data_IF_031426970094
#
_entry.id   IF_031426970094
#
_cell.length_a   1.000
_cell.length_b   1.000
_cell.length_c   1.000
_cell.angle_alpha   90.00
_cell.angle_beta   90.00
_cell.angle_gamma   90.00
#
_symmetry.space_group_name_H-M   'P 1'
#
loop_
_entity.id
_entity.type
_entity.pdbx_description
1 polymer ?
#
# COMPACT_ATOMS: atom_id res chain seq x y z
N UNK A 1 -14.54 33.33 16.19
CA UNK A 1 -14.46 32.25 17.31
C UNK A 1 -14.28 30.52 16.71
N UNK A 2 -12.81 30.73 16.38
CA UNK A 2 -12.44 29.21 15.89
C UNK A 2 -11.17 28.68 17.16
N UNK A 3 -11.46 28.58 17.99
CA UNK A 3 -10.84 28.05 19.26
C UNK A 3 -11.45 26.79 19.62
N UNK A 4 -11.38 25.37 20.40
CA UNK A 4 -11.90 24.51 20.73
C UNK A 4 -12.66 23.96 20.15
N UNK A 5 -12.03 22.95 19.14
CA UNK A 5 -12.28 21.38 18.47
C UNK A 5 -11.29 20.47 17.79
N UNK A 6 -9.92 20.78 18.87
CA UNK A 6 -9.04 19.71 18.70
C UNK A 6 -8.68 18.66 19.50
N UNK A 7 -9.65 18.45 20.79
CA UNK A 7 -9.79 18.15 21.93
C UNK A 7 -10.41 16.81 22.39
N UNK A 8 -11.35 16.50 20.85
CA UNK A 8 -12.54 15.12 21.37
C UNK A 8 -12.62 14.37 20.26
N UNK A 9 -11.58 13.95 19.64
CA UNK A 9 -11.83 13.07 18.86
C UNK A 9 -10.69 11.92 18.84
N UNK A 10 -9.80 11.81 19.95
CA UNK A 10 -9.08 10.49 20.42
C UNK A 10 -9.38 9.85 21.14
N UNK A 11 -10.59 9.62 21.34
CA UNK A 11 -10.84 8.19 22.37
C UNK A 11 -12.66 7.34 21.03
N UNK A 12 -11.92 6.74 20.52
CA UNK A 12 -12.57 5.13 19.59
C UNK A 12 -12.06 5.85 18.61
N UNK A 13 -10.66 4.97 18.10
CA UNK A 13 -10.66 4.14 16.81
C UNK A 13 -9.22 3.21 17.25
N UNK A 14 -9.14 2.72 18.33
CA UNK A 14 -8.28 1.77 19.26
C UNK A 14 -8.62 0.54 19.41
N UNK A 15 -8.56 -0.26 18.37
CA UNK A 15 -8.91 -1.29 18.10
C UNK A 15 -8.88 -1.80 16.09
N UNK A 16 -7.47 -2.19 15.93
CA UNK A 16 -7.16 -3.00 15.17
C UNK A 16 -7.96 -4.71 15.29
N UNK A 17 -8.89 -5.07 14.74
CA UNK A 17 -9.45 -6.16 15.35
C UNK A 17 -8.79 -7.23 14.99
N UNK A 18 -7.89 -7.93 16.05
CA UNK A 18 -7.26 -8.78 15.82
C UNK A 18 -8.47 -9.78 16.58
N UNK A 19 -9.27 -10.51 15.25
CA UNK A 19 -9.72 -11.82 15.59
C UNK A 19 -8.85 -12.68 15.33
N UNK A 20 -9.46 -13.16 16.90
CA UNK A 20 -8.60 -14.50 17.56
C UNK A 20 -9.53 -15.63 16.86
N UNK A 21 -9.24 -16.08 16.08
CA UNK A 21 -10.04 -17.93 15.43
C UNK A 21 -8.77 -18.33 16.50
N UNK A 22 -9.49 -19.88 16.43
CA UNK A 22 -8.74 -20.52 17.76
C UNK A 22 -7.62 -20.98 16.98
N UNK A 23 -6.38 -21.02 17.16
CA UNK A 23 -5.28 -21.52 16.39
C UNK A 23 -5.23 -22.82 16.61
N UNK A 24 -5.59 -24.10 15.81
CA UNK A 24 -4.55 -24.77 15.42
C UNK A 24 -3.46 -25.01 14.99
N UNK A 25 -2.22 -25.71 15.67
CA UNK A 25 -1.01 -25.30 15.75
C UNK A 25 -0.40 -25.16 14.38
N UNK A 26 -0.16 -23.87 13.72
CA UNK A 26 -0.17 -23.23 12.68
C UNK A 26 1.45 -23.96 12.34
N UNK A 27 1.09 -24.81 10.98
CA UNK A 27 2.72 -25.40 10.18
C UNK A 27 3.35 -24.17 9.72
N UNK A 28 4.29 -24.30 10.08
CA UNK A 28 5.48 -22.85 9.95
C UNK A 28 6.05 -23.18 8.10
N UNK A 29 6.16 -22.20 7.09
CA UNK A 29 6.83 -22.34 6.36
C UNK A 29 8.37 -22.55 6.60
N UNK A 30 9.07 -23.31 5.28
CA UNK A 30 10.01 -23.08 5.82
C UNK A 30 11.12 -22.32 5.98
N UNK A 31 12.09 -22.01 6.52
CA UNK A 31 12.97 -20.99 6.83
C UNK A 31 13.35 -20.69 5.26
N UNK A 32 14.05 -19.23 4.75
CA UNK A 32 14.43 -18.76 3.84
C UNK A 32 15.48 -18.03 4.10
N UNK A 33 16.95 -18.61 3.65
CA UNK A 33 17.93 -17.50 4.10
C UNK A 33 18.33 -16.28 2.67
N UNK A 34 17.50 -16.41 1.68
CA UNK A 34 17.40 -15.02 1.29
C UNK A 34 17.05 -14.09 1.61
N UNK A 35 17.28 -12.91 0.91
CA UNK A 35 17.10 -11.88 0.68
C UNK A 35 16.47 -11.34 -0.39
N UNK A 36 15.25 -10.46 -0.06
CA UNK A 36 14.62 -9.97 -1.53
C UNK A 36 14.35 -8.51 -1.95
N UNK A 37 14.76 -8.04 -3.28
CA UNK A 37 14.85 -6.67 -3.37
C UNK A 37 13.54 -6.23 -3.61
N UNK A 38 12.98 -5.03 -3.98
CA UNK A 38 11.81 -4.72 -5.06
C UNK A 38 11.86 -3.40 -5.58
N UNK A 39 11.62 -3.47 -6.86
CA UNK A 39 11.50 -1.77 -7.10
C UNK A 39 9.57 -1.83 -7.74
N UNK A 40 9.49 -1.41 -7.81
CA UNK A 40 7.90 -1.11 -7.88
C UNK A 40 7.38 0.26 -8.20
N UNK A 41 6.56 0.16 -8.88
CA UNK A 41 6.75 1.86 -9.82
C UNK A 41 4.71 1.79 -10.15
N UNK A 42 4.17 2.67 -9.79
CA UNK A 42 2.75 2.68 -9.83
C UNK A 42 2.51 4.24 -10.66
N UNK A 43 1.64 4.49 -11.66
CA UNK A 43 1.47 5.20 -12.40
C UNK A 43 0.01 5.55 -13.49
N UNK A 44 -0.64 6.25 -13.30
CA UNK A 44 -1.99 6.35 -13.90
C UNK A 44 -1.70 6.21 -15.53
N UNK A 45 -0.52 6.91 -16.11
CA UNK A 45 -0.58 6.56 -17.01
C UNK A 45 -0.45 5.37 -18.06
N UNK A 46 0.11 4.26 -16.58
CA UNK A 46 0.27 2.97 -17.18
C UNK A 46 -1.31 2.23 -17.54
N UNK A 47 -2.53 2.56 -17.19
CA UNK A 47 -3.42 2.27 -16.71
C UNK A 47 -4.38 2.14 -18.23
N UNK A 48 -5.12 1.42 -18.53
CA UNK A 48 -6.28 1.63 -19.49
C UNK A 48 -7.40 2.22 -19.56
N UNK A 49 -8.31 3.11 -19.85
CA UNK A 49 -7.41 4.25 -20.62
C UNK A 49 -6.57 4.92 -19.29
N UNK A 50 -5.21 4.94 -19.71
CA UNK A 50 -4.69 5.96 -18.66
C UNK A 50 -4.73 7.23 -18.66
N UNK A 51 -4.40 7.77 -17.38
CA UNK A 51 -4.88 9.45 -17.13
C UNK A 51 -3.69 10.11 -16.41
N UNK A 52 -3.49 11.78 -16.04
CA UNK A 52 -2.15 12.31 -15.28
C UNK A 52 -3.35 13.21 -14.05
N UNK A 53 -3.83 12.74 -13.25
CA UNK A 53 -4.69 12.86 -11.83
C UNK A 53 -4.64 12.13 -11.12
N UNK A 54 -4.96 12.86 -10.13
CA UNK A 54 -5.15 12.53 -8.29
C UNK A 54 -4.06 11.56 -8.00
N UNK A 55 -4.04 10.28 -8.17
CA UNK A 55 -3.09 9.49 -7.73
C UNK A 55 -2.26 9.70 -9.20
N UNK A 56 -0.97 10.21 -9.44
CA UNK A 56 -0.29 9.73 -10.36
C UNK A 56 1.17 8.97 -10.46
N UNK A 57 1.51 9.10 -9.34
CA UNK A 57 2.72 8.49 -9.29
C UNK A 57 3.39 7.83 -8.13
N UNK A 58 3.63 6.55 -7.53
CA UNK A 58 4.24 5.98 -6.89
C UNK A 58 5.40 5.17 -7.17
N UNK A 59 6.30 5.10 -6.67
CA UNK A 59 7.86 5.16 -6.66
C UNK A 59 8.45 4.76 -4.83
N UNK A 60 8.76 3.01 -5.09
CA UNK A 60 9.23 2.55 -4.21
C UNK A 60 10.45 0.99 -4.70
N UNK A 61 11.73 1.53 -3.27
CA UNK A 61 12.82 0.25 -2.91
C UNK A 61 12.29 -0.03 -1.78
N UNK A 62 11.81 -1.53 -1.90
CA UNK A 62 11.79 -2.39 -0.55
C UNK A 62 13.05 -3.50 -0.43
N UNK A 63 13.22 -4.04 0.72
CA UNK A 63 14.11 -4.77 1.04
C UNK A 63 13.63 -5.70 2.15
N UNK A 64 13.09 -6.99 1.99
CA UNK A 64 12.68 -8.06 2.46
C UNK A 64 14.19 -8.79 3.07
N UNK A 65 14.69 -8.87 4.56
CA UNK A 65 15.75 -9.61 4.94
C UNK A 65 14.95 -11.42 5.08
N UNK A 66 16.65 -11.99 5.39
CA UNK A 66 16.45 -13.45 5.78
C UNK A 66 14.99 -13.78 6.69
N UNK A 67 14.39 -15.12 7.06
CA UNK A 67 13.72 -15.69 7.38
C UNK A 67 14.44 -15.71 9.02
N UNK A 68 13.86 -15.11 10.22
CA UNK A 68 14.52 -15.44 11.59
C UNK A 68 15.36 -14.18 12.05
N UNK A 69 16.25 -13.60 10.99
CA UNK A 69 16.87 -12.32 10.90
C UNK A 69 16.37 -11.20 11.54
N UNK A 70 15.80 -11.25 12.52
CA UNK A 70 14.89 -10.21 13.18
C UNK A 70 15.26 -9.78 14.71
N UNK A 71 15.56 -8.66 15.40
CA UNK A 71 16.25 -8.15 16.59
C UNK A 71 15.32 -9.27 17.40
N UNK A 72 16.03 -9.77 18.40
CA UNK A 72 15.17 -10.28 19.45
C UNK A 72 14.02 -9.55 19.79
N UNK A 73 14.22 -8.35 20.13
CA UNK A 73 13.14 -7.23 20.98
C UNK A 73 12.29 -7.70 19.90
N UNK A 74 11.87 -7.01 18.79
CA UNK A 74 10.80 -7.09 17.52
C UNK A 74 10.89 -8.66 17.67
N UNK A 75 11.40 -9.72 17.32
CA UNK A 75 10.64 -10.47 17.27
C UNK A 75 9.57 -11.35 18.45
N UNK A 76 9.98 -10.92 19.75
CA UNK A 76 9.25 -11.22 21.16
C UNK A 76 7.82 -10.75 21.18
N UNK A 77 8.37 -9.23 20.76
CA UNK A 77 7.14 -8.14 19.99
C UNK A 77 6.06 -8.85 18.94
N UNK A 78 6.72 -9.15 18.11
CA UNK A 78 5.71 -10.31 16.92
C UNK A 78 5.06 -11.72 17.30
N UNK A 79 5.60 -12.06 18.29
CA UNK A 79 5.43 -13.58 18.97
C UNK A 79 4.26 -12.76 19.99
N UNK A 80 4.33 -12.13 20.88
CA UNK A 80 3.48 -11.27 21.68
C UNK A 80 1.79 -11.16 20.84
N UNK A 81 2.32 -10.73 19.84
CA UNK A 81 0.86 -9.47 18.96
C UNK A 81 0.41 -10.85 18.05
N UNK A 82 0.81 -11.84 17.48
CA UNK A 82 1.09 -12.32 16.63
C UNK A 82 0.68 -13.94 16.58
N UNK A 83 1.25 -14.71 18.04
CA UNK A 83 1.83 -15.84 18.44
C UNK A 83 2.90 -16.74 17.38
N UNK A 84 2.70 -17.96 17.08
CA UNK A 84 3.68 -18.63 16.50
C UNK A 84 3.59 -18.15 15.18
N UNK A 85 4.89 -18.20 14.74
CA UNK A 85 5.26 -17.59 13.25
C UNK A 85 6.83 -17.61 12.77
N UNK A 86 7.20 -17.85 11.71
CA UNK A 86 8.53 -17.36 11.26
C UNK A 86 8.43 -15.43 10.71
N UNK A 87 9.16 -15.29 11.14
CA UNK A 87 9.42 -13.56 11.15
C UNK A 87 10.39 -13.29 9.84
N UNK A 88 10.06 -11.97 9.38
CA UNK A 88 11.03 -11.33 8.62
C UNK A 88 10.86 -10.14 8.83
N UNK A 89 11.56 -9.18 8.87
CA UNK A 89 11.94 -7.55 8.10
C UNK A 89 12.11 -7.27 7.15
N UNK A 90 11.02 -6.38 6.78
CA UNK A 90 10.87 -5.19 5.32
C UNK A 90 10.90 -3.93 5.75
N UNK A 91 12.04 -3.25 4.85
CA UNK A 91 12.00 -2.03 5.12
C UNK A 91 11.97 -1.30 3.55
N UNK A 92 11.11 -0.32 3.68
CA UNK A 92 10.52 0.46 2.19
C UNK A 92 11.18 1.85 2.45
N UNK A 93 11.38 2.27 1.44
CA UNK A 93 11.66 3.94 0.67
C UNK A 93 10.52 4.00 -0.31
N UNK A 94 9.63 4.72 0.00
CA UNK A 94 8.63 5.50 -1.08
C UNK A 94 7.99 6.51 -1.31
N UNK A 95 7.92 7.03 -2.61
CA UNK A 95 7.35 8.27 -2.85
C UNK A 95 5.84 8.21 -3.28
N UNK A 96 5.39 8.83 -3.20
CA UNK A 96 4.21 8.84 -3.94
C UNK A 96 3.28 10.49 -4.21
N UNK A 97 2.87 10.87 -5.33
CA UNK A 97 2.53 11.87 -5.41
C UNK A 97 1.06 11.95 -6.20
N UNK A 98 0.52 13.22 -5.92
CA UNK A 98 -0.57 13.66 -6.24
C UNK A 98 -1.44 14.59 -6.91
N UNK A 99 -1.70 14.86 -7.62
CA UNK A 99 -2.46 16.05 -8.56
C UNK A 99 -4.05 16.28 -8.39
N UNK A 100 -4.14 17.87 -8.58
CA UNK A 100 -5.85 18.02 -8.74
C UNK A 100 -6.27 17.58 -10.16
N UNK A 101 -7.30 17.15 -10.87
CA UNK A 101 -7.79 17.05 -12.08
C UNK A 101 -7.29 17.47 -13.08
N UNK A 102 -7.33 18.69 -12.76
CA UNK A 102 -6.42 19.77 -14.06
C UNK A 102 -4.78 20.12 -13.69
N UNK A 103 -4.22 19.79 -14.43
CA UNK A 103 -2.94 19.98 -13.86
C UNK A 103 -2.20 21.21 -14.93
N UNK A 104 -2.87 21.67 -15.93
CA UNK A 104 -2.58 22.98 -16.26
C UNK A 104 -2.71 24.36 -16.04
N UNK A 105 -3.54 24.12 -15.33
CA UNK A 105 -4.13 25.44 -14.22
C UNK A 105 -2.69 25.91 -13.62
N UNK A 106 -2.34 27.54 -13.34
CA UNK A 106 -1.61 27.79 -12.44
C UNK A 106 -1.96 27.64 -11.02
N UNK A 107 -3.54 28.18 -10.55
CA UNK A 107 -3.92 28.28 -9.09
C UNK A 107 -5.09 26.54 -9.39
N UNK A 108 -4.88 25.71 -9.05
CA UNK A 108 -5.85 24.79 -9.22
C UNK A 108 -7.07 24.63 -8.36
N UNK A 109 -8.37 24.53 -8.70
CA UNK A 109 -9.63 24.68 -8.17
C UNK A 109 -9.36 23.78 -6.83
N UNK A 110 -10.05 25.31 -5.85
CA UNK A 110 -10.32 25.06 -4.46
C UNK A 110 -10.80 23.94 -3.89
N UNK A 111 -11.73 23.37 -5.05
CA UNK A 111 -12.96 22.43 -4.88
C UNK A 111 -12.01 21.12 -5.25
N UNK A 112 -11.10 21.09 -5.22
CA UNK A 112 -9.84 19.69 -6.04
C UNK A 112 -9.07 19.32 -5.33
N UNK A 113 -8.46 17.87 -5.22
CA UNK A 113 -7.46 17.39 -4.16
C UNK A 113 -6.35 18.85 -3.94
N UNK A 114 -5.67 18.91 -3.00
CA UNK A 114 -4.23 19.87 -3.53
C UNK A 114 -3.17 19.05 -4.22
N UNK A 115 -2.15 19.71 -4.55
CA UNK A 115 -1.03 19.04 -5.17
C UNK A 115 -0.49 18.82 -4.04
N UNK A 116 0.09 17.15 -4.05
CA UNK A 116 1.04 16.86 -2.58
C UNK A 116 2.07 16.05 -3.08
N UNK A 117 2.72 16.14 -2.47
CA UNK A 117 4.31 14.98 -2.37
C UNK A 117 4.32 14.15 -1.17
N UNK A 118 4.31 12.57 -1.20
CA UNK A 118 4.43 12.05 0.32
C UNK A 118 6.21 11.49 0.19
N UNK A 119 6.89 11.29 0.77
CA UNK A 119 8.73 10.93 0.76
C UNK A 119 8.27 10.26 2.41
N UNK A 120 8.39 8.67 2.13
CA UNK A 120 8.52 7.60 3.88
C UNK A 120 9.21 6.60 3.46
N UNK A 121 9.81 6.46 4.83
CA UNK A 121 10.87 5.09 4.75
C UNK A 121 9.86 4.80 5.67
N UNK A 122 9.62 3.05 5.56
CA UNK A 122 8.95 2.26 6.46
C UNK A 122 9.70 0.97 7.00
N UNK A 123 9.52 0.38 8.02
CA UNK A 123 9.30 -0.89 8.83
C UNK A 123 8.85 -1.73 9.09
N UNK A 124 8.75 -2.40 8.55
CA UNK A 124 7.75 -3.73 8.78
C UNK A 124 7.96 -4.74 9.26
N UNK A 125 7.92 -5.42 10.08
CA UNK A 125 7.72 -6.90 10.98
C UNK A 125 6.46 -7.99 10.01
N UNK A 126 6.91 -9.37 9.19
CA UNK A 126 5.85 -9.89 8.45
C UNK A 126 6.66 -11.33 9.39
N UNK A 127 5.31 -11.90 9.66
CA UNK A 127 5.09 -12.79 10.21
C UNK A 127 4.20 -14.14 10.06
N UNK A 128 4.42 -15.15 8.95
CA UNK A 128 3.67 -16.11 8.37
C UNK A 128 3.78 -17.16 9.36
N UNK A 129 2.56 -17.91 9.04
CA UNK A 129 2.13 -19.30 9.07
C UNK A 129 2.24 -19.86 7.54
N UNK A 130 1.78 -20.94 7.14
CA UNK A 130 1.55 -21.79 6.44
C UNK A 130 0.09 -21.34 5.91
N UNK A 131 -0.90 -19.89 6.78
CA UNK A 131 -1.86 -20.16 6.16
C UNK A 131 -2.46 -18.80 6.71
N UNK A 132 -1.18 -17.92 6.96
CA UNK A 132 -1.69 -16.70 7.38
C UNK A 132 -0.38 -15.63 7.48
N UNK A 133 -0.53 -14.29 6.93
CA UNK A 133 0.52 -13.45 6.79
C UNK A 133 0.35 -12.46 7.87
N UNK A 134 0.42 -11.85 8.95
CA UNK A 134 0.05 -11.07 10.06
C UNK A 134 1.62 -10.23 9.24
N UNK A 135 1.72 -8.20 9.30
CA UNK A 135 2.39 -7.38 9.10
C UNK A 135 1.71 -6.32 10.27
N UNK A 136 3.11 -5.80 11.45
CA UNK A 136 2.90 -4.74 11.88
C UNK A 136 4.24 -3.76 10.94
N UNK A 137 3.52 -2.70 11.37
CA UNK A 137 5.16 -1.46 10.97
C UNK A 137 4.80 -0.38 11.32
N UNK A 138 5.74 0.40 11.11
CA UNK A 138 5.83 2.06 11.16
C UNK A 138 6.49 2.76 9.82
N UNK A 139 5.83 3.60 9.54
CA UNK A 139 6.43 4.67 8.62
C UNK A 139 6.55 5.95 9.05
N UNK A 140 8.34 6.49 8.70
CA UNK A 140 8.19 8.16 8.84
C UNK A 140 8.45 8.94 7.62
N UNK A 141 8.20 10.16 7.83
CA UNK A 141 8.34 10.70 5.84
C UNK A 141 8.04 11.95 6.56
N UNK A 142 7.86 13.00 5.61
CA UNK A 142 7.49 14.03 4.80
C UNK A 142 6.15 14.61 3.76
N UNK A 143 5.24 15.03 4.55
CA UNK A 143 4.29 15.57 2.48
C UNK A 143 5.00 17.26 2.31
N UNK A 144 4.98 16.97 1.30
CA UNK A 144 5.31 18.67 1.12
C UNK A 144 6.63 18.71 -0.07
N UNK A 145 6.91 20.02 -0.09
CA UNK A 145 8.24 20.08 -0.94
C UNK A 145 9.09 19.61 -0.74
N UNK A 146 9.62 19.13 0.33
CA UNK A 146 10.69 18.56 1.05
C UNK A 146 10.65 16.79 0.32
N UNK A 147 9.22 16.53 0.13
CA UNK A 147 8.73 14.99 -0.26
C UNK A 147 9.40 15.61 -2.02
N UNK A 148 9.79 16.26 -2.55
CA UNK A 148 10.39 16.47 -4.14
C UNK A 148 9.30 16.02 -4.99
N UNK A 149 8.11 15.96 -5.07
CA UNK A 149 7.16 15.61 -6.04
C UNK A 149 7.30 16.29 -7.05
N UNK A 150 7.72 17.68 -6.84
CA UNK A 150 7.61 18.27 -8.54
C UNK A 150 8.67 18.11 -9.14
N UNK A 151 9.71 18.23 -8.46
CA UNK A 151 11.13 17.86 -8.88
C UNK A 151 11.00 16.32 -9.93
N UNK A 152 10.55 15.16 -9.25
CA UNK A 152 10.22 13.63 -9.89
C UNK A 152 9.40 14.26 -11.00
N UNK A 153 8.17 14.42 -10.85
CA UNK A 153 7.26 14.66 -12.07
C UNK A 153 7.56 15.61 -13.43
N UNK A 154 7.99 16.55 -12.46
CA UNK A 154 8.16 17.88 -13.75
C UNK A 154 9.69 17.03 -14.40
N UNK A 155 10.70 16.44 -13.77
CA UNK A 155 11.74 15.85 -14.57
C UNK A 155 11.58 14.97 -15.30
N UNK A 156 11.03 13.88 -15.00
CA UNK A 156 10.28 12.87 -15.68
C UNK A 156 9.52 13.50 -16.86
N UNK A 157 8.74 14.57 -16.83
CA UNK A 157 7.78 14.96 -17.68
C UNK A 157 8.79 15.40 -19.14
N UNK A 158 9.56 16.48 -18.14
CA UNK A 158 11.11 16.65 -19.26
C UNK A 158 11.63 15.97 -19.56
N UNK A 159 12.06 14.42 -19.59
CA UNK A 159 12.76 13.72 -19.77
C UNK A 159 11.83 12.99 -21.45
N UNK A 160 10.80 12.63 -21.23
CA UNK A 160 9.77 11.89 -22.23
C UNK A 160 8.81 12.68 -22.88
N UNK A 161 9.15 14.35 -23.02
CA UNK A 161 8.37 15.34 -23.74
C UNK A 161 7.19 15.75 -23.38
N UNK A 162 6.88 15.36 -21.99
CA UNK A 162 5.48 16.35 -21.63
C UNK A 162 5.62 17.45 -21.07
N UNK A 163 4.51 18.03 -21.31
CA UNK A 163 4.39 19.57 -20.49
C UNK A 163 4.45 19.60 -19.25
N UNK A 164 5.13 20.18 -18.40
CA UNK A 164 5.38 20.20 -17.23
C UNK A 164 3.97 20.60 -16.20
N UNK A 165 3.87 20.26 -14.67
CA UNK A 165 2.71 20.58 -13.78
C UNK A 165 2.75 21.92 -13.56
N UNK A 166 2.11 22.70 -13.72
CA UNK A 166 1.80 24.27 -13.38
C UNK A 166 1.62 24.83 -11.98
N UNK A 167 0.34 23.71 -11.10
CA UNK A 167 -0.16 24.21 -10.07
C UNK A 167 0.96 23.84 -8.36
N UNK A 168 2.04 23.46 -8.85
CA UNK A 168 2.93 23.03 -7.70
C UNK A 168 3.15 24.01 -6.61
N UNK A 169 2.98 25.18 -6.96
CA UNK A 169 3.53 26.36 -6.25
C UNK A 169 1.96 26.37 -4.53
N UNK A 170 0.88 25.45 -5.19
CA UNK A 170 0.04 25.18 -4.12
C UNK A 170 -0.06 24.09 -3.56
N UNK A 171 0.85 23.32 -3.60
CA UNK A 171 0.82 22.11 -2.59
C UNK A 171 0.62 22.20 -1.07
N UNK A 172 0.27 21.07 -1.02
CA UNK A 172 0.73 20.82 0.73
C UNK A 172 1.61 21.21 1.08
N UNK A 173 1.82 21.83 2.24
CA UNK A 173 3.52 22.26 3.17
C UNK A 173 3.88 21.01 3.41
N UNK A 174 5.58 21.35 3.77
CA UNK A 174 6.43 20.52 4.76
C UNK A 174 5.94 20.47 6.15
N UNK A 175 5.03 19.25 6.38
CA UNK A 175 5.11 18.34 7.19
C UNK A 175 5.59 17.11 7.70
N UNK A 176 5.99 16.87 8.70
CA UNK A 176 6.45 15.50 8.91
C UNK A 176 5.72 14.51 9.30
N UNK A 177 5.73 13.33 8.88
CA UNK A 177 4.26 12.33 9.19
C UNK A 177 5.34 11.29 10.08
N UNK A 178 4.41 10.05 10.58
CA UNK A 178 4.61 8.83 11.58
C UNK A 178 2.93 8.39 11.47
N UNK A 179 3.37 7.39 11.41
CA UNK A 179 2.22 6.34 10.70
C UNK A 179 2.44 5.11 11.73
N UNK A 180 1.59 4.25 11.83
CA UNK A 180 1.27 2.78 12.68
C UNK A 180 0.63 2.36 11.66
N UNK A 181 0.96 1.15 11.55
CA UNK A 181 0.08 -0.20 10.60
C UNK A 181 -0.09 -1.24 10.95
N UNK A 182 -1.37 -2.29 10.36
CA UNK A 182 -1.23 -3.71 10.43
C UNK A 182 -2.16 -3.96 10.02
N UNK A 183 -1.81 -5.30 10.26
CA UNK A 183 -3.07 -6.20 9.45
C UNK A 183 -2.58 -8.14 9.32
N UNK A 184 -3.74 -8.49 8.66
CA UNK A 184 -3.74 -9.91 8.68
C UNK A 184 -4.32 -10.40 7.41
N UNK A 185 -3.50 -11.47 6.25
CA UNK A 185 -4.44 -12.06 5.53
C UNK A 185 -4.42 -13.60 5.68
N UNK A 186 -5.25 -13.77 5.26
CA UNK A 186 -5.32 -15.81 5.51
C UNK A 186 -5.36 -16.24 3.70
N UNK A 187 -5.53 -17.30 4.36
CA UNK A 187 -4.81 -18.27 2.80
C UNK A 187 -6.04 -19.31 3.28
N UNK A 188 -7.11 -19.49 1.90
CA UNK A 188 -7.64 -20.54 1.98
C UNK A 188 -7.55 -21.25 0.48
N UNK A 189 -7.21 -22.23 0.25
CA UNK A 189 -7.21 -23.23 -0.88
C UNK A 189 -8.97 -24.10 -1.21
N UNK A 190 -8.93 -23.11 -1.99
CA UNK A 190 -11.12 -23.49 -2.51
C UNK A 190 -10.72 -24.28 -3.09
N UNK A 191 -9.84 -24.66 -4.11
CA UNK A 191 -10.38 -26.19 -5.13
C UNK A 191 -8.62 -25.86 -5.94
N UNK A 192 -8.63 -27.45 -6.57
CA UNK A 192 -7.56 -27.77 -7.33
C UNK A 192 -8.19 -28.72 -8.17
N UNK A 193 -7.86 -27.96 -9.81
CA UNK A 193 -7.67 -29.12 -10.73
C UNK A 193 -6.48 -29.40 -11.62
N UNK A 194 -5.70 -30.49 -11.34
CA UNK A 194 -4.80 -31.00 -12.04
C UNK A 194 -3.34 -30.50 -11.64
N UNK A 195 -3.09 -29.43 -10.67
CA UNK A 195 -2.09 -28.59 -10.27
C UNK A 195 -2.37 -27.59 -10.66
N UNK A 196 -3.69 -27.16 -10.80
CA UNK A 196 -4.07 -25.42 -10.76
C UNK A 196 -4.96 -25.49 -10.01
N UNK A 197 -4.33 -23.95 -9.07
CA UNK A 197 -5.14 -23.92 -7.54
C UNK A 197 -6.10 -22.48 -7.98
N UNK A 198 -7.28 -22.76 -6.92
CA UNK A 198 -8.08 -21.97 -6.62
C UNK A 198 -7.86 -21.35 -5.58
N UNK A 199 -7.25 -20.10 -5.12
CA UNK A 199 -7.10 -19.72 -3.66
C UNK A 199 -7.99 -18.41 -3.78
N UNK A 200 -8.21 -18.24 -2.34
CA UNK A 200 -8.74 -16.39 -1.91
C UNK A 200 -8.13 -16.54 -0.53
N UNK A 201 -7.58 -14.88 -0.35
CA UNK A 201 -6.88 -14.13 0.17
C UNK A 201 -7.67 -13.33 1.05
N UNK A 202 -8.57 -13.68 2.20
CA UNK A 202 -9.69 -12.20 2.99
C UNK A 202 -8.17 -11.42 3.35
N UNK A 203 -8.41 -10.05 3.56
CA UNK A 203 -7.48 -9.53 4.76
C UNK A 203 -8.11 -8.11 5.44
N UNK A 204 -7.40 -8.22 6.63
CA UNK A 204 -7.86 -6.84 7.15
C UNK A 204 -6.87 -6.32 7.56
N UNK A 205 -6.68 -4.41 7.13
CA UNK A 205 -5.43 -3.47 7.61
C UNK A 205 -6.26 -2.71 8.27
N UNK A 206 -5.28 -1.69 8.86
CA UNK A 206 -4.96 -0.34 9.27
C UNK A 206 -4.26 0.51 9.90
N UNK A 207 -4.31 1.63 9.24
CA UNK A 207 -3.48 2.46 9.62
C UNK A 207 -4.25 3.51 10.34
N UNK A 208 -2.64 3.96 11.68
CA UNK A 208 -3.29 5.52 12.67
C UNK A 208 -2.32 6.24 12.45
N UNK A 209 -1.94 7.53 12.18
CA UNK A 209 -1.40 8.16 11.92
C UNK A 209 -1.22 9.89 11.54
N UNK A 210 -1.04 10.61 11.31
CA UNK A 210 -1.28 12.27 10.59
C UNK A 210 -0.96 11.78 9.44
N UNK A 211 -0.45 11.04 8.41
CA UNK A 211 -1.21 11.42 7.06
C UNK A 211 -2.40 10.73 7.05
N UNK A 212 -2.75 9.58 7.45
CA UNK A 212 -3.87 8.94 7.33
C UNK A 212 -4.44 8.03 8.58
N UNK A 213 -6.28 8.34 8.66
CA UNK A 213 -6.49 6.43 9.78
C UNK A 213 -7.14 6.13 8.78
N UNK A 214 -7.30 5.11 8.69
CA UNK A 214 -8.41 4.39 7.78
C UNK A 214 -8.67 2.51 8.33
N UNK A 215 -9.15 2.15 8.40
CA UNK A 215 -9.75 0.57 8.75
C UNK A 215 -10.03 -0.05 7.50
N UNK A 216 -9.68 -0.83 7.07
CA UNK A 216 -10.38 -1.70 5.42
C UNK A 216 -10.45 -3.12 5.54
N UNK A 217 -10.77 -3.68 4.87
CA UNK A 217 -11.47 -5.02 4.84
C UNK A 217 -11.55 -5.71 3.03
N UNK A 218 -11.27 -6.48 3.03
CA UNK A 218 -11.32 -7.40 1.55
C UNK A 218 -10.57 -8.40 1.57
N UNK A 219 -10.03 -9.04 0.09
CA UNK A 219 -9.48 -9.72 -0.34
C UNK A 219 -9.59 -10.10 -1.79
N UNK A 220 -8.78 -10.97 -2.48
CA UNK A 220 -8.01 -11.30 -3.75
C UNK A 220 -8.86 -12.71 -3.56
N UNK A 221 -8.80 -13.17 -4.98
CA UNK A 221 -9.60 -14.37 -5.50
C UNK A 221 -8.31 -14.64 -6.78
N UNK A 222 -7.85 -15.97 -6.77
CA UNK A 222 -6.57 -15.95 -7.60
C UNK A 222 -6.44 -17.38 -8.23
N UNK A 223 -5.85 -17.50 -9.40
CA UNK A 223 -6.32 -18.75 -9.87
C UNK A 223 -4.83 -19.02 -10.69
N UNK A 224 -4.25 -20.03 -10.61
CA UNK A 224 -3.10 -20.60 -11.12
C UNK A 224 -1.92 -21.38 -10.54
N UNK A 225 -1.00 -21.45 -10.36
CA UNK A 225 -0.28 -22.10 -10.24
C UNK A 225 1.17 -22.18 -9.14
N UNK A 226 1.84 -22.87 -8.01
CA UNK A 226 2.43 -22.23 -6.70
C UNK A 226 1.56 -21.46 -5.99
N UNK A 227 0.65 -21.25 -5.84
CA UNK A 227 0.21 -20.45 -4.91
C UNK A 227 0.18 -20.06 -3.25
N UNK A 228 0.93 -21.02 -3.30
CA UNK A 228 1.25 -21.24 -1.96
C UNK A 228 2.63 -20.43 -1.71
N UNK A 229 3.58 -19.91 -2.58
CA UNK A 229 4.92 -19.14 -2.78
C UNK A 229 4.69 -17.88 -2.07
N UNK A 230 3.50 -17.42 -2.42
CA UNK A 230 3.20 -16.14 -1.37
C UNK A 230 1.84 -15.34 -1.23
N UNK A 231 2.01 -14.07 -0.38
CA UNK A 231 0.27 -13.95 -0.05
C UNK A 231 -0.62 -12.67 -1.15
N UNK A 232 0.32 -12.56 -2.20
CA UNK A 232 -0.37 -11.52 -2.71
C UNK A 232 0.67 -11.02 -3.33
N UNK A 233 0.21 -10.05 -4.85
CA UNK A 233 1.15 -9.52 -5.08
C UNK A 233 1.59 -8.22 -4.17
N UNK A 234 2.94 -7.72 -3.99
CA UNK A 234 3.54 -6.31 -4.03
C UNK A 234 2.73 -4.99 -4.10
N UNK A 235 1.81 -3.96 -3.77
CA UNK A 235 1.14 -3.02 -3.86
C UNK A 235 1.44 -2.26 -2.82
N UNK A 236 1.46 -1.08 -3.87
CA UNK A 236 2.01 0.26 -2.41
C UNK A 236 0.43 -0.06 -1.51
N UNK A 237 0.23 0.15 0.11
CA UNK A 237 -0.32 0.68 0.77
C UNK A 237 -1.28 1.82 0.30
N UNK A 238 -2.40 1.92 0.69
CA UNK A 238 -3.22 1.19 1.32
C UNK A 238 -4.08 -0.09 0.69
N UNK A 239 -3.45 -0.04 -0.64
CA UNK A 239 -4.07 -1.54 -1.62
C UNK A 239 -3.81 -2.81 -0.86
N UNK A 240 -4.37 -3.88 -1.79
CA UNK A 240 -4.46 -5.21 -0.69
C UNK A 240 -2.95 -6.25 -0.96
N UNK A 241 -1.91 -5.45 -0.54
CA UNK A 241 -0.59 -5.76 -0.78
C UNK A 241 -0.71 -7.07 -0.14
N UNK A 242 -0.05 -8.09 -0.86
CA UNK A 242 0.65 -9.35 0.07
C UNK A 242 2.22 -9.15 0.45
N UNK A 243 2.57 -7.70 0.14
CA UNK A 243 4.23 -8.01 0.82
C UNK A 243 5.01 -7.95 -0.44
N UNK A 244 6.28 -7.94 0.00
CA UNK A 244 7.41 -8.55 -1.03
C UNK A 244 7.94 -9.68 -0.47
N UNK A 245 7.95 -10.65 0.52
CA UNK A 245 7.97 -11.67 0.94
C UNK A 245 7.65 -12.75 -0.40
N UNK A 246 8.66 -13.89 -0.50
CA UNK A 246 7.78 -14.67 -1.17
C UNK A 246 8.85 -15.57 -1.25
N UNK A 247 8.30 -17.21 -1.20
CA UNK A 247 9.43 -18.23 -1.11
C UNK A 247 8.50 -19.33 -2.60
N UNK A 248 9.33 -19.50 -3.72
CA UNK A 248 9.07 -19.95 -4.77
C UNK A 248 9.23 -21.69 -4.35
N UNK A 249 7.64 -21.75 -4.73
CA UNK A 249 7.50 -23.78 -4.15
C UNK A 249 7.56 -24.22 -5.31
N UNK A 250 7.92 -23.94 -6.76
CA UNK A 250 8.13 -24.61 -8.25
C UNK A 250 9.32 -23.39 -8.56
N UNK A 251 9.66 -24.28 -9.97
CA UNK A 251 10.67 -23.52 -10.77
C UNK A 251 9.65 -22.53 -11.73
N UNK A 252 8.60 -22.41 -11.95
CA UNK A 252 7.50 -21.17 -12.64
C UNK A 252 6.43 -21.19 -11.77
N UNK A 253 6.29 -20.14 -11.13
CA UNK A 253 4.80 -20.02 -10.52
C UNK A 253 4.04 -18.65 -11.30
N UNK A 254 2.83 -18.98 -11.48
CA UNK A 254 2.33 -17.78 -11.88
C UNK A 254 0.62 -18.08 -11.40
N UNK A 255 0.13 -16.62 -11.41
CA UNK A 255 -1.31 -16.25 -11.22
C UNK A 255 -1.88 -15.28 -11.65
N UNK A 256 -3.24 -15.16 -11.80
CA UNK A 256 -4.30 -14.32 -12.09
C UNK A 256 -4.86 -14.22 -11.27
N UNK A 257 -4.98 -12.50 -11.07
CA UNK A 257 -6.02 -12.44 -9.98
C UNK A 257 -7.05 -11.01 -10.17
N UNK A 258 -8.20 -10.82 -9.02
CA UNK A 258 -9.04 -10.16 -8.81
C UNK A 258 -9.31 -9.72 -7.24
N UNK A 259 -9.45 -8.96 -6.85
CA UNK A 259 -10.21 -8.96 -5.84
C UNK A 259 -10.99 -7.00 -5.62
N UNK A 260 -11.36 -6.56 -4.10
CA UNK A 260 -12.06 -5.87 -3.72
C UNK A 260 -11.47 -5.60 -2.36
N UNK A 261 -11.62 -3.96 -2.26
CA UNK A 261 -11.92 -3.74 -0.86
C UNK A 261 -12.44 -2.85 -0.52
N UNK A 262 -13.17 -2.75 1.01
CA UNK A 262 -13.94 -1.49 1.61
C UNK A 262 -12.95 -1.38 2.80
N UNK A 263 -13.11 0.26 2.23
CA UNK A 263 -12.37 1.06 3.27
C UNK A 263 -13.43 2.46 3.88
N UNK A 264 -12.57 2.31 4.98
CA UNK A 264 -13.71 3.85 6.04
C UNK A 264 -12.09 4.57 6.73
N UNK A 265 -12.41 5.41 5.94
CA UNK A 265 -11.36 6.84 6.40
C UNK A 265 -11.74 7.66 7.08
N UNK A 266 -11.01 7.60 8.17
CA UNK A 266 -11.56 8.88 9.35
C UNK A 266 -10.40 10.43 9.07
N UNK A 267 -9.36 10.20 8.65
CA UNK A 267 -8.34 11.12 8.40
C UNK A 267 -7.71 10.99 7.05
N UNK A 268 -6.95 11.91 6.44
CA UNK A 268 -6.41 11.90 5.15
C UNK A 268 -5.78 13.18 4.63
N UNK A 269 -4.69 13.54 5.29
CA UNK A 269 -3.87 15.06 4.85
C UNK A 269 -4.01 15.27 3.71
N UNK A 270 -3.36 14.21 2.79
CA UNK A 270 -3.07 14.21 1.15
C UNK A 270 -4.42 15.01 0.61
N UNK A 271 -5.65 14.63 1.07
CA UNK A 271 -7.05 15.47 0.57
C UNK A 271 -7.21 16.40 1.74
N UNK A 272 -7.45 16.22 2.77
CA UNK A 272 -8.12 17.50 3.63
C UNK A 272 -6.96 18.18 4.05
N UNK A 273 -5.70 18.15 3.75
CA UNK A 273 -4.67 19.64 3.87
C UNK A 273 -3.87 18.70 5.43
N UNK A 274 -2.69 19.83 5.21
CA UNK A 274 -1.38 19.96 6.81
C UNK A 274 -2.89 20.08 7.98
N UNK A 275 -2.16 19.17 9.00
CA UNK A 275 -2.75 19.49 10.39
C UNK A 275 -1.85 20.56 10.98
N UNK A 276 -0.72 20.64 10.96
CA UNK A 276 -0.07 21.51 11.57
C UNK A 276 -0.45 22.90 11.16
N UNK A 277 -0.43 23.31 10.51
CA UNK A 277 -0.88 24.56 9.47
C UNK A 277 -2.03 24.53 8.20
N UNK A 278 -2.81 25.52 7.93
CA UNK A 278 -3.67 25.53 6.92
C UNK A 278 -3.63 25.67 5.79
N UNK A 279 -3.67 24.63 5.03
CA UNK A 279 -3.38 24.58 3.29
C UNK A 279 -4.61 24.41 2.84
N UNK A 280 -4.45 24.22 1.58
CA UNK A 280 -5.93 23.38 0.64
C UNK A 280 -5.92 22.62 1.28
N UNK A 281 -7.34 21.91 0.89
CA UNK A 281 -8.00 20.74 1.11
C UNK A 281 -9.56 20.80 0.90
N UNK A 282 -9.93 19.61 0.92
CA UNK A 282 -11.64 19.65 0.12
C UNK A 282 -12.16 18.45 1.50
N UNK A 283 -13.56 18.28 1.31
CA UNK A 283 -14.37 17.03 2.43
C UNK A 283 -13.80 16.04 1.92
N UNK A 284 -13.36 14.98 2.92
CA UNK A 284 -12.79 13.38 2.48
C UNK A 284 -14.34 12.70 2.47
N UNK A 285 -13.99 12.12 1.45
CA UNK A 285 -15.54 10.98 1.55
C UNK A 285 -15.22 9.24 2.59
N UNK A 286 -15.89 9.37 3.25
CA UNK A 286 -15.63 8.37 4.03
C UNK A 286 -15.23 7.12 4.04
N UNK A 287 -16.18 6.88 3.27
CA UNK A 287 -16.81 4.99 3.14
C UNK A 287 -15.87 5.03 1.40
N UNK A 288 -14.79 4.31 0.99
CA UNK A 288 -14.49 4.27 -0.38
C UNK A 288 -14.10 2.97 -0.53
N UNK A 289 -13.70 2.10 -1.83
CA UNK A 289 -13.38 1.06 -2.15
C UNK A 289 -12.87 0.95 -3.31
N UNK A 290 -12.14 -0.18 -3.82
CA UNK A 290 -10.69 -0.19 -4.78
C UNK A 290 -11.65 -1.91 -5.15
N UNK A 291 -11.41 -1.75 -6.69
CA UNK A 291 -11.26 -2.98 -7.55
C UNK A 291 -9.72 -2.89 -7.72
N UNK A 292 -9.75 -4.69 -7.74
CA UNK A 292 -8.60 -4.84 -8.78
C UNK A 292 -8.39 -6.00 -9.44
N UNK A 293 -7.00 -5.92 -10.31
CA UNK A 293 -7.09 -7.30 -10.99
C UNK A 293 -5.47 -7.00 -12.20
N UNK A 294 -5.09 -8.26 -11.84
CA UNK A 294 -3.62 -8.39 -12.24
C UNK A 294 -3.25 -9.76 -12.53
N UNK A 295 -2.24 -9.96 -12.81
CA UNK A 295 -1.22 -11.32 -12.88
C UNK A 295 0.43 -11.37 -12.30
N UNK A 296 1.00 -12.05 -11.75
CA UNK A 296 1.83 -12.35 -11.62
C UNK A 296 2.80 -13.90 -11.86
N UNK A 297 4.06 -13.36 -11.89
CA UNK A 297 4.72 -14.27 -12.77
C UNK A 297 5.90 -14.61 -11.58
N UNK A 298 6.66 -15.71 -10.93
CA UNK A 298 7.65 -16.54 -10.35
C UNK A 298 8.59 -17.12 -11.39
N UNK A 299 9.29 -16.83 -11.42
CA UNK A 299 10.80 -17.62 -12.24
C UNK A 299 12.54 -17.25 -11.76
N UNK A 300 13.19 -18.27 -12.11
CA UNK A 300 14.21 -18.25 -11.28
C UNK A 300 14.96 -17.43 -9.76
N UNK A 301 13.58 -17.13 -8.72
CA UNK A 301 13.84 -16.16 -8.03
C UNK A 301 13.66 -14.60 -8.49
N UNK A 302 13.03 -14.66 -9.54
CA UNK A 302 12.12 -13.04 -10.01
C UNK A 302 11.16 -13.41 -9.59
N UNK A 303 9.84 -12.07 -9.18
CA UNK A 303 8.55 -11.82 -9.09
C UNK A 303 8.45 -10.62 -10.02
N UNK A 304 7.49 -10.94 -10.77
CA UNK A 304 7.13 -10.09 -11.57
C UNK A 304 5.78 -10.06 -11.68
N UNK A 305 4.86 -8.30 -10.93
CA UNK A 305 3.60 -8.61 -10.72
C UNK A 305 3.35 -7.05 -11.48
N UNK A 306 2.32 -7.43 -11.80
CA UNK A 306 1.14 -6.03 -13.02
C UNK A 306 -0.09 -6.41 -12.49
N UNK A 307 -0.67 -5.03 -11.88
CA UNK A 307 -1.72 -4.90 -11.02
C UNK A 307 -2.82 -3.62 -11.91
N UNK A 308 -3.91 -3.50 -11.89
CA UNK A 308 -4.72 -2.50 -12.62
C UNK A 308 -5.71 -2.24 -10.72
N UNK A 309 -5.88 -1.17 -10.50
CA UNK A 309 -6.61 -0.62 -9.68
C UNK A 309 -7.65 0.19 -10.15
N UNK A 310 -8.64 0.45 -9.68
CA UNK A 310 -9.70 1.09 -9.69
C UNK A 310 -10.81 1.61 -8.11
N UNK A 311 -10.40 2.75 -8.10
CA UNK A 311 -10.86 3.31 -6.73
C UNK A 311 -12.07 4.27 -7.17
N UNK A 312 -12.63 4.16 -5.83
CA UNK A 312 -14.33 5.44 -5.91
C UNK A 312 -13.35 6.83 -5.21
N UNK A 313 -14.20 7.78 -5.66
CA UNK A 313 -14.34 8.88 -5.10
C UNK A 313 -13.29 9.37 -3.49
N UNK A 314 -12.91 9.57 -3.45
CA UNK A 314 -11.77 9.87 -2.24
C UNK A 314 -12.29 11.09 -1.63
N UNK A 315 -12.75 12.10 -2.27
CA UNK A 315 -13.49 13.72 -1.64
C UNK A 315 -14.99 14.03 -2.65
N UNK A 316 -15.52 14.92 -1.67
CA UNK A 316 -16.87 15.64 -2.35
C UNK A 316 -16.67 16.19 -3.29
N UNK A 317 -17.65 16.51 -4.33
CA UNK A 317 -17.87 17.53 -5.06
C UNK A 317 -17.08 17.89 -6.31
N UNK A 318 -15.68 16.62 -6.44
CA UNK A 318 -15.20 16.80 -7.93
C UNK A 318 -14.61 15.24 -8.39
N UNK A 319 -14.61 14.88 -7.42
CA UNK A 319 -13.41 13.04 -7.41
C UNK A 319 -14.29 12.32 -8.42
N UNK A 320 -13.75 11.61 -9.76
CA UNK A 320 -14.33 10.68 -10.47
C UNK A 320 -13.70 9.53 -9.91
N UNK A 321 -14.24 8.18 -10.11
CA UNK A 321 -13.77 7.26 -10.11
C UNK A 321 -12.21 7.60 -10.65
N UNK A 322 -11.30 6.73 -10.47
CA UNK A 322 -9.98 6.84 -10.90
C UNK A 322 -9.24 5.11 -10.99
N UNK A 323 -8.60 5.10 -11.81
CA UNK A 323 -7.28 3.87 -12.17
C UNK A 323 -5.97 4.29 -12.33
N UNK A 324 -5.28 3.29 -12.11
CA UNK A 324 -3.71 3.44 -12.34
C UNK A 324 -3.27 2.22 -12.16
N UNK A 325 -2.16 1.77 -12.84
CA UNK A 325 -1.71 0.42 -12.97
C UNK A 325 -0.37 0.52 -12.06
N UNK A 326 0.27 -0.66 -11.80
CA UNK A 326 1.26 -0.78 -10.55
C UNK A 326 2.07 -1.90 -11.48
N UNK A 327 3.51 -1.79 -11.46
CA UNK A 327 4.55 -2.81 -11.96
C UNK A 327 5.62 -3.26 -10.71
N UNK A 328 6.01 -4.01 -9.93
CA UNK A 328 6.60 -4.47 -9.48
C UNK A 328 7.61 -5.70 -9.78
N UNK A 329 9.06 -5.70 -9.48
CA UNK A 329 9.94 -6.53 -9.90
C UNK A 329 10.96 -7.02 -8.71
N UNK A 330 10.68 -7.86 -8.06
CA UNK A 330 11.19 -8.47 -6.99
C UNK A 330 12.70 -9.67 -6.91
N UNK A 331 13.57 -9.43 -6.80
CA UNK A 331 14.78 -10.15 -6.85
C UNK A 331 15.08 -10.70 -5.58
N UNK A 332 15.32 -12.21 -5.37
CA UNK A 332 15.34 -13.19 -4.31
C UNK A 332 16.57 -13.70 -4.62
N UNK A 333 17.71 -13.27 -3.74
CA UNK A 333 19.03 -13.34 -3.96
C UNK A 333 19.59 -14.33 -2.61
#
# INVERSE_FOLDING_TARGET
MKKYLIATSLTALGAAALVSWPAAAAQLPPEDPHSIVTIQLENDALSIPGTDRLYTSGERLGYVGPTGAVPGFISSLGHGLFGAGTQRLEMDLQQQIFTPTDTQVYNPNPHDRPYAGQLSARLSLIQDTALTRSIAGAAVGMVGPAALGQSVQNGFHEIIGQTPNKGWRYQLHNEPTLDFFGGRIWREDVANFDGIGVQVLPQVTGQVGNTEIYAQTGGIVRFGQGLDSDFGPAVMQPQLSGTDAYTPTRPFVWYVFGGALGRFVAHDMLVQGNDFRSSRGVGLTHWQGDLECGAAVIVNGVRVSAVETFETPEFHHSAPAFQYGSVAVSFRF
#
